data_IF_784031388081
#
_entry.id   IF_784031388081
#
_cell.length_a   1.000
_cell.length_b   1.000
_cell.length_c   1.000
_cell.angle_alpha   90.00
_cell.angle_beta   90.00
_cell.angle_gamma   90.00
#
_symmetry.space_group_name_H-M   'P 1'
#
loop_
_entity.id
_entity.type
_entity.pdbx_description
1 polymer ?
#
# COMPACT_ATOMS: atom_id res chain seq x y z
N UNK A 1 -9.00 25.77 30.74
CA UNK A 1 -7.87 25.79 30.03
C UNK A 1 -6.37 25.51 30.26
N UNK A 2 -5.96 25.53 32.10
CA UNK A 2 -4.86 24.84 32.06
C UNK A 2 -4.20 23.35 32.51
N UNK A 3 -5.98 22.70 32.68
CA UNK A 3 -5.70 21.01 32.93
C UNK A 3 -5.66 20.37 31.18
N UNK A 4 -5.85 21.04 30.27
CA UNK A 4 -5.58 20.27 28.90
C UNK A 4 -3.89 20.56 28.14
N UNK A 5 -3.55 21.01 28.51
CA UNK A 5 -1.91 21.28 28.70
C UNK A 5 -1.08 19.67 29.68
N UNK A 6 -1.70 19.12 30.52
CA UNK A 6 -0.88 18.46 31.64
C UNK A 6 -1.19 16.79 30.80
N UNK A 7 -1.99 16.86 30.03
CA UNK A 7 -2.07 15.55 29.56
C UNK A 7 -1.71 15.22 28.16
N UNK A 8 -0.90 16.25 27.58
CA UNK A 8 0.39 16.02 26.55
C UNK A 8 1.80 15.82 27.01
N UNK A 9 1.88 16.18 28.51
CA UNK A 9 3.25 15.41 29.51
C UNK A 9 3.49 14.17 29.28
N UNK A 10 2.17 13.07 30.16
CA UNK A 10 1.83 12.43 30.13
C UNK A 10 1.77 11.18 29.31
N UNK A 11 1.67 11.06 27.49
CA UNK A 11 2.02 10.45 26.73
C UNK A 11 3.57 10.37 26.85
N UNK A 12 4.44 9.52 27.94
CA UNK A 12 5.35 8.55 27.14
C UNK A 12 5.57 7.73 25.85
N UNK A 13 5.28 9.01 24.64
CA UNK A 13 6.22 8.49 23.57
C UNK A 13 7.20 7.55 24.00
N UNK A 14 6.67 6.24 24.01
CA UNK A 14 7.75 5.03 23.60
C UNK A 14 8.98 6.01 22.92
N UNK A 15 10.15 6.06 23.18
CA UNK A 15 11.25 6.45 22.49
C UNK A 15 11.23 5.42 21.45
N UNK A 16 10.78 5.73 20.09
CA UNK A 16 11.61 4.73 18.92
C UNK A 16 13.02 4.73 18.77
N UNK A 17 13.56 3.22 19.97
CA UNK A 17 14.03 2.53 19.66
C UNK A 17 15.06 2.00 18.08
N UNK A 18 15.88 3.10 17.85
CA UNK A 18 16.17 2.74 16.66
C UNK A 18 16.98 1.77 16.68
N UNK A 19 16.29 0.24 15.99
CA UNK A 19 17.21 -0.81 15.54
C UNK A 19 17.69 -0.20 14.31
N UNK A 20 19.62 -0.49 14.91
CA UNK A 20 20.00 0.28 13.60
C UNK A 20 21.07 -1.00 12.62
N UNK A 21 20.30 -2.28 12.60
CA UNK A 21 20.45 -3.33 11.69
C UNK A 21 18.46 -3.56 11.01
N UNK A 22 17.67 -2.98 11.32
CA UNK A 22 16.48 -2.99 10.85
C UNK A 22 15.90 -2.44 9.29
N UNK A 23 15.17 -3.27 8.82
CA UNK A 23 14.78 -2.80 7.49
C UNK A 23 14.23 -1.30 7.25
N UNK A 24 13.54 -0.92 8.17
CA UNK A 24 13.35 0.51 8.46
C UNK A 24 14.38 1.23 8.80
N UNK A 25 15.42 1.50 9.28
CA UNK A 25 16.39 2.00 9.13
C UNK A 25 17.40 1.86 8.11
N UNK A 26 17.37 0.68 7.66
CA UNK A 26 18.26 1.00 6.50
C UNK A 26 17.19 1.67 5.29
N UNK A 27 16.00 1.54 5.25
CA UNK A 27 15.07 2.67 4.29
C UNK A 27 15.09 3.75 4.37
N UNK A 28 15.33 4.64 5.95
CA UNK A 28 15.31 5.69 5.83
C UNK A 28 16.90 6.16 5.66
N UNK A 29 17.96 5.47 5.63
CA UNK A 29 18.99 5.73 5.18
C UNK A 29 19.36 5.82 3.55
N UNK A 30 18.54 4.89 3.15
CA UNK A 30 18.13 5.07 1.33
C UNK A 30 17.60 6.08 1.35
N UNK A 31 16.64 6.69 1.51
CA UNK A 31 15.81 8.05 1.60
C UNK A 31 16.55 9.26 1.34
N UNK A 32 17.82 9.18 2.72
CA UNK A 32 18.57 10.61 2.65
C UNK A 32 19.77 10.23 1.33
N UNK A 33 20.10 9.41 1.01
CA UNK A 33 20.85 9.24 -0.04
C UNK A 33 20.25 8.93 -1.69
N UNK A 34 19.42 8.49 -1.43
CA UNK A 34 18.60 8.60 -3.09
C UNK A 34 17.01 9.24 -3.35
N UNK A 35 16.77 10.45 -2.43
CA UNK A 35 15.38 11.27 -2.39
C UNK A 35 14.93 11.31 -3.58
N UNK A 36 15.19 11.27 -5.23
CA UNK A 36 14.75 11.13 -6.08
C UNK A 36 13.58 9.72 -6.50
N UNK A 37 13.68 8.54 -5.01
CA UNK A 37 12.69 7.53 -5.51
C UNK A 37 12.01 7.51 -4.01
N UNK A 38 10.63 7.07 -4.45
CA UNK A 38 10.41 6.71 -3.75
C UNK A 38 10.67 5.34 -3.03
N UNK A 39 10.74 5.26 -1.36
CA UNK A 39 11.21 4.45 -0.82
C UNK A 39 10.16 3.57 0.07
N UNK A 40 9.22 4.62 0.20
CA UNK A 40 7.88 3.58 1.16
C UNK A 40 6.38 4.24 0.60
N UNK A 41 5.26 3.92 0.46
CA UNK A 41 4.15 4.72 0.57
C UNK A 41 4.18 4.69 1.64
N UNK A 42 3.25 6.20 1.64
CA UNK A 42 2.34 6.65 3.03
C UNK A 42 1.49 5.27 3.51
N UNK A 43 2.39 5.01 4.98
CA UNK A 43 1.40 4.39 5.49
C UNK A 43 -0.20 4.80 6.21
N UNK A 44 -0.79 6.30 5.63
CA UNK A 44 -1.44 6.84 6.17
C UNK A 44 -3.17 6.60 5.64
N UNK A 45 -3.77 6.41 6.16
CA UNK A 45 -5.66 5.68 5.44
C UNK A 45 -5.23 6.56 4.45
N UNK A 46 -5.47 5.37 3.20
CA UNK A 46 -5.77 6.37 1.72
C UNK A 46 -7.11 6.81 1.98
N UNK A 47 -8.12 7.55 1.34
CA UNK A 47 -8.79 7.51 1.19
C UNK A 47 -10.47 6.79 1.66
N UNK A 48 -10.20 5.22 0.57
CA UNK A 48 -10.77 4.33 0.89
C UNK A 48 -10.41 3.67 1.93
N UNK A 49 -9.37 3.83 2.59
CA UNK A 49 -8.69 2.86 4.15
C UNK A 49 -9.69 4.14 4.75
N UNK A 50 -9.84 5.38 4.70
CA UNK A 50 -10.74 6.32 5.58
C UNK A 50 -12.14 5.63 5.64
N UNK A 51 -12.64 5.64 4.80
CA UNK A 51 -14.01 5.19 4.79
C UNK A 51 -14.19 3.68 5.03
N UNK A 52 -13.75 3.35 4.61
CA UNK A 52 -13.46 1.47 6.17
C UNK A 52 -13.54 1.94 7.23
N UNK A 53 -12.38 2.60 7.68
CA UNK A 53 -12.67 3.37 9.05
C UNK A 53 -13.50 3.71 10.12
N UNK A 54 -14.25 4.35 9.09
CA UNK A 54 -15.31 4.98 9.57
C UNK A 54 -16.84 4.03 9.60
N UNK A 55 -16.52 3.02 8.63
CA UNK A 55 -17.66 1.84 8.86
C UNK A 55 -17.66 1.03 10.11
N UNK A 56 -15.71 0.63 10.52
CA UNK A 56 -15.54 -0.37 11.16
C UNK A 56 -15.72 0.75 13.10
N UNK A 57 -15.60 1.51 12.92
CA UNK A 57 -15.47 2.37 13.67
C UNK A 57 -17.02 2.64 14.75
N UNK A 58 -18.13 2.50 13.65
CA UNK A 58 -19.62 2.72 13.49
C UNK A 58 -20.00 1.28 13.68
N UNK A 59 -19.23 0.16 13.92
CA UNK A 59 -19.69 -1.50 14.01
C UNK A 59 -19.21 -1.36 15.63
N UNK A 60 -17.93 -1.13 15.65
CA UNK A 60 -17.72 -1.02 17.28
C UNK A 60 -18.32 -0.02 18.18
N UNK A 61 -19.27 1.07 17.80
CA UNK A 61 -19.71 1.80 18.59
C UNK A 61 -21.42 1.37 18.75
N UNK A 62 -21.84 0.42 17.96
CA UNK A 62 -23.01 -0.10 17.63
C UNK A 62 -23.20 -1.50 18.04
N UNK A 63 -21.90 -1.72 18.70
CA UNK A 63 -21.82 -3.51 19.02
C UNK A 63 -22.74 -3.95 20.00
N UNK A 64 -23.23 -4.96 19.71
CA UNK A 64 -24.82 -5.80 20.31
C UNK A 64 -25.89 -5.06 19.74
N UNK A 65 -25.90 -3.89 19.04
CA UNK A 65 -27.49 -3.34 18.32
C UNK A 65 -27.78 -4.28 16.87
N UNK A 66 -28.81 -5.16 17.19
CA UNK A 66 -28.81 -6.02 16.03
C UNK A 66 -28.52 -5.54 14.11
N UNK A 67 -29.00 -4.26 14.32
CA UNK A 67 -28.83 -3.51 13.06
C UNK A 67 -27.96 -2.17 13.03
N UNK A 68 -27.04 -2.00 12.79
CA UNK A 68 -26.09 -0.45 12.46
C UNK A 68 -27.16 0.14 11.52
N UNK A 69 -27.87 1.47 11.50
CA UNK A 69 -28.51 2.11 10.53
C UNK A 69 -27.86 2.18 9.12
N UNK A 70 -28.17 1.62 8.16
CA UNK A 70 -27.20 1.60 6.94
C UNK A 70 -27.03 2.94 6.15
N UNK A 71 -27.67 4.21 6.66
CA UNK A 71 -27.17 5.44 6.25
C UNK A 71 -26.41 6.26 7.16
N UNK A 72 -25.96 5.68 7.86
CA UNK A 72 -24.90 5.74 8.85
C UNK A 72 -23.86 5.89 8.03
N UNK A 73 -23.63 4.60 7.29
CA UNK A 73 -22.49 4.40 6.66
C UNK A 73 -22.11 5.03 5.25
N UNK A 74 -20.90 5.39 4.96
CA UNK A 74 -20.10 6.03 4.22
C UNK A 74 -20.71 5.36 2.98
N UNK A 75 -21.32 6.00 1.87
CA UNK A 75 -21.72 5.16 0.59
C UNK A 75 -20.82 5.98 -0.51
N UNK A 76 -20.16 5.07 -1.35
CA UNK A 76 -19.17 5.51 -2.54
C UNK A 76 -19.11 4.41 -3.65
N UNK A 77 -19.08 4.68 -4.69
CA UNK A 77 -19.02 3.58 -6.18
C UNK A 77 -17.61 3.00 -5.87
N UNK A 78 -17.89 1.71 -6.04
CA UNK A 78 -15.71 1.30 -5.81
C UNK A 78 -16.03 0.69 -7.47
N UNK A 79 -15.06 0.34 -7.81
CA UNK A 79 -14.75 -0.73 -8.81
C UNK A 79 -14.06 -1.82 -8.23
N UNK A 80 -14.44 -3.27 -8.50
CA UNK A 80 -13.78 -4.63 -8.06
C UNK A 80 -12.57 -4.65 -9.33
N UNK A 81 -11.12 -4.77 -8.72
CA UNK A 81 -10.15 -4.75 -9.06
C UNK A 81 -9.48 -5.92 -9.00
N UNK A 82 -9.64 -6.62 -8.19
CA UNK A 82 -9.32 -8.03 -8.07
C UNK A 82 -10.45 -8.83 -6.92
N UNK A 83 -10.98 -9.96 -7.48
CA UNK A 83 -11.51 -10.91 -6.63
C UNK A 83 -10.83 -12.42 -6.31
N UNK A 84 -9.38 -12.72 -5.72
CA UNK A 84 -8.70 -13.78 -6.25
C UNK A 84 -9.58 -14.98 -4.91
N UNK A 85 -10.18 -14.55 -4.62
CA UNK A 85 -11.64 -15.33 -3.56
C UNK A 85 -12.72 -14.70 -3.47
N UNK A 86 -14.07 -15.47 -3.63
CA UNK A 86 -15.59 -14.91 -3.31
C UNK A 86 -15.69 -13.82 -2.35
N UNK A 87 -14.89 -14.43 -1.03
CA UNK A 87 -15.19 -13.11 0.33
C UNK A 87 -14.05 -12.32 0.37
N UNK A 88 -13.05 -12.04 -0.30
CA UNK A 88 -12.08 -11.12 -0.37
C UNK A 88 -11.85 -10.42 -1.51
N UNK A 89 -11.70 -9.34 -1.65
CA UNK A 89 -12.01 -8.36 -3.07
C UNK A 89 -10.46 -7.53 -2.46
N UNK A 90 -10.21 -6.97 -3.86
CA UNK A 90 -9.55 -5.81 -3.69
C UNK A 90 -10.55 -4.41 -4.39
N UNK A 91 -10.64 -3.46 -4.06
CA UNK A 91 -11.54 -2.72 -4.26
C UNK A 91 -10.89 -0.79 -4.29
N UNK A 92 -11.64 -0.51 -5.92
CA UNK A 92 -10.95 1.06 -5.58
C UNK A 92 -12.10 2.02 -6.04
N UNK A 93 -12.40 3.09 -5.43
CA UNK A 93 -13.27 4.04 -5.35
C UNK A 93 -13.35 4.65 -6.86
N UNK A 94 -14.29 4.57 -7.69
CA UNK A 94 -14.78 5.28 -8.91
C UNK A 94 -14.30 6.70 -9.25
N UNK A 95 -13.81 7.13 -8.25
CA UNK A 95 -13.56 8.60 -8.74
C UNK A 95 -11.76 8.92 -8.85
N UNK A 96 -11.15 7.27 -8.09
CA UNK A 96 -9.55 7.17 -9.12
C UNK A 96 -9.45 6.79 -10.09
N UNK A 97 -10.35 6.55 -10.87
CA UNK A 97 -10.67 6.04 -12.46
C UNK A 97 -9.40 7.12 -13.04
N UNK A 98 -9.79 8.46 -13.22
CA UNK A 98 -9.22 9.09 -14.20
C UNK A 98 -7.72 9.62 -13.90
N UNK A 99 -7.32 9.19 -12.04
CA UNK A 99 -6.29 9.83 -11.81
C UNK A 99 -5.52 8.08 -11.89
N UNK A 100 -5.66 7.19 -11.74
CA UNK A 100 -5.36 6.11 -11.99
C UNK A 100 -4.73 5.77 -13.66
N UNK A 101 -5.24 5.79 -14.58
CA UNK A 101 -5.59 6.10 -16.35
C UNK A 101 -3.83 7.09 -16.10
N UNK A 102 -4.53 8.38 -16.10
CA UNK A 102 -2.78 9.35 -16.09
C UNK A 102 -2.26 8.54 -15.62
N UNK A 103 -1.70 8.45 -14.61
CA UNK A 103 -0.60 7.70 -13.60
C UNK A 103 0.33 6.62 -14.64
N UNK A 104 -0.96 5.51 -14.83
CA UNK A 104 -0.53 4.33 -15.83
C UNK A 104 -0.12 4.62 -16.99
N UNK A 105 -0.30 6.02 -17.83
CA UNK A 105 0.27 6.10 -18.88
C UNK A 105 1.56 6.95 -18.89
N UNK A 106 1.53 7.55 -17.87
CA UNK A 106 3.06 8.16 -17.20
C UNK A 106 3.70 7.25 -16.69
N UNK A 107 3.57 6.34 -16.17
CA UNK A 107 4.69 5.30 -16.16
C UNK A 107 4.82 4.34 -16.74
N UNK A 108 3.71 3.99 -17.74
CA UNK A 108 4.46 3.07 -19.11
C UNK A 108 5.22 3.99 -19.81
N UNK A 109 4.93 4.79 -20.11
CA UNK A 109 5.89 6.20 -20.90
C UNK A 109 7.42 6.15 -20.31
N UNK A 110 7.78 6.41 -19.10
CA UNK A 110 8.62 6.79 -18.34
C UNK A 110 9.51 5.49 -18.31
N UNK A 111 9.15 4.25 -17.74
CA UNK A 111 10.09 2.83 -17.73
C UNK A 111 10.17 2.22 -19.14
N UNK A 112 9.39 2.64 -19.87
CA UNK A 112 9.90 1.73 -21.06
C UNK A 112 10.91 2.85 -22.21
N UNK A 113 11.59 3.75 -21.48
CA UNK A 113 12.33 4.84 -21.73
C UNK A 113 13.66 4.51 -21.12
N UNK A 114 13.42 4.41 -19.95
CA UNK A 114 14.79 4.15 -18.42
C UNK A 114 14.87 3.30 -18.19
N UNK A 115 14.30 1.63 -18.31
CA UNK A 115 14.63 0.43 -17.71
C UNK A 115 16.11 0.38 -17.24
N UNK A 116 17.05 0.43 -17.93
CA UNK A 116 18.14 -0.02 -17.90
C UNK A 116 19.00 0.89 -16.14
N UNK A 117 18.98 1.81 -16.32
CA UNK A 117 19.49 2.98 -15.72
C UNK A 117 18.75 3.12 -13.48
N UNK A 118 17.76 2.08 -13.65
CA UNK A 118 16.58 2.17 -12.89
C UNK A 118 16.87 0.85 -11.82
N UNK A 119 17.71 -0.05 -12.14
CA UNK A 119 18.17 -1.35 -11.59
C UNK A 119 18.17 -1.04 -9.88
N UNK A 120 17.51 -1.73 -9.14
CA UNK A 120 17.49 -1.60 -7.42
C UNK A 120 18.92 -3.31 -7.50
N UNK A 121 19.90 -2.71 -7.17
CA UNK A 121 20.83 -3.45 -6.52
C UNK A 121 20.15 -4.53 -5.13
N UNK A 122 20.96 -5.46 -5.38
CA UNK A 122 20.38 -6.76 -4.35
C UNK A 122 20.43 -6.32 -3.16
N UNK A 123 20.92 -5.39 -2.70
CA UNK A 123 21.68 -4.89 -0.66
C UNK A 123 20.73 -4.20 -0.77
N UNK A 124 19.49 -3.47 -1.76
CA UNK A 124 18.62 -2.56 -1.34
C UNK A 124 16.90 -3.28 -1.95
N UNK A 125 17.13 -4.43 -1.83
CA UNK A 125 15.99 -5.32 -2.22
C UNK A 125 15.40 -5.90 -0.63
N UNK A 126 14.66 -4.95 -0.16
CA UNK A 126 14.61 -4.52 1.35
C UNK A 126 13.16 -4.78 1.56
N UNK A 127 12.16 -5.97 2.21
CA UNK A 127 10.82 -5.78 2.43
C UNK A 127 10.18 -4.56 2.63
N UNK A 128 9.12 -3.77 2.18
CA UNK A 128 8.25 -2.65 2.21
C UNK A 128 8.73 -1.60 1.19
N UNK A 129 9.99 -1.93 0.22
CA UNK A 129 10.64 -1.06 -0.21
C UNK A 129 9.70 -0.78 -1.62
N UNK A 130 9.46 0.57 -1.87
CA UNK A 130 8.36 0.85 -3.03
C UNK A 130 9.36 0.43 -4.77
N UNK A 131 8.81 0.33 -4.99
CA UNK A 131 9.16 -0.34 -6.33
C UNK A 131 8.31 -0.11 -8.13
N UNK A 132 8.92 0.07 -8.83
CA UNK A 132 8.19 -0.04 -10.34
C UNK A 132 8.56 -1.71 -10.56
N UNK A 133 7.74 -2.62 -11.00
CA UNK A 133 7.69 -3.73 -11.69
C UNK A 133 6.62 -3.96 -13.02
N UNK A 134 8.02 -4.95 -14.17
CA UNK A 134 7.36 -5.26 -14.90
C UNK A 134 6.67 -6.29 -15.14
N UNK A 135 5.68 -6.47 -15.85
CA UNK A 135 4.58 -7.87 -15.70
C UNK A 135 4.38 -7.89 -17.22
N UNK A 136 4.32 -8.68 -18.24
CA UNK A 136 4.01 -8.73 -19.26
C UNK A 136 4.03 -7.31 -20.32
N UNK A 137 5.01 -7.13 -20.40
CA UNK A 137 5.95 -5.62 -20.58
C UNK A 137 4.71 -4.08 -20.04
N UNK A 138 4.51 -4.22 -19.45
CA UNK A 138 3.03 -3.26 -18.83
C UNK A 138 3.75 -3.30 -17.18
N UNK A 139 4.13 -1.71 -16.97
CA UNK A 139 5.08 -1.49 -15.68
C UNK A 139 3.86 -1.26 -14.69
N UNK A 140 3.78 -1.37 -13.45
CA UNK A 140 3.35 -1.58 -12.42
C UNK A 140 4.07 -0.78 -10.86
N UNK A 141 3.01 0.09 -10.19
CA UNK A 141 3.96 0.45 -8.90
C UNK A 141 3.36 -0.93 -8.13
N UNK A 142 4.88 -1.00 -7.44
CA UNK A 142 4.65 -2.12 -6.49
C UNK A 142 5.20 -2.06 -5.12
N UNK A 143 5.21 -2.86 -4.23
CA UNK A 143 5.63 -2.85 -2.65
C UNK A 143 6.62 -4.05 -2.66
N UNK A 144 7.54 -4.53 -2.11
CA UNK A 144 8.57 -5.57 -1.66
C UNK A 144 7.82 -6.38 -0.28
N UNK A 145 7.80 -7.86 -0.62
CA UNK A 145 7.02 -8.47 0.15
C UNK A 145 7.63 -9.44 1.18
N UNK A 146 8.33 -10.23 0.32
CA UNK A 146 9.31 -11.52 0.49
C UNK A 146 10.66 -10.69 -0.42
N UNK A 147 11.70 -10.91 0.30
CA UNK A 147 12.96 -10.75 -0.83
C UNK A 147 13.56 -12.10 0.48
N UNK A 148 13.59 -13.27 -0.55
CA UNK A 148 14.43 -14.39 -0.06
C UNK A 148 16.06 -14.02 -0.48
N UNK A 149 16.72 -14.59 0.47
CA UNK A 149 18.11 -14.80 0.41
C UNK A 149 18.64 -15.39 -0.74
N UNK A 150 17.73 -16.61 -0.72
CA UNK A 150 18.48 -17.11 -1.90
C UNK A 150 17.21 -17.50 -2.88
N UNK A 151 17.87 -17.36 -3.97
CA UNK A 151 16.84 -17.34 -5.74
C UNK A 151 16.93 -15.91 -6.46
N UNK A 152 15.91 -15.99 -7.35
CA UNK A 152 15.93 -15.13 -8.23
C UNK A 152 14.88 -14.65 -8.45
N UNK A 153 13.63 -15.13 -7.33
CA UNK A 153 11.80 -14.70 -7.82
C UNK A 153 12.07 -14.06 -6.40
N UNK A 154 10.87 -12.82 -6.37
CA UNK A 154 10.58 -12.16 -5.22
C UNK A 154 9.47 -12.14 -5.22
N UNK A 155 8.54 -11.77 -4.01
CA UNK A 155 6.76 -11.60 -4.09
C UNK A 155 7.06 -9.89 -4.35
N UNK A 156 6.13 -9.31 -5.19
CA UNK A 156 5.73 -7.88 -5.40
C UNK A 156 4.35 -7.80 -4.89
N UNK A 157 3.66 -6.87 -4.04
CA UNK A 157 2.43 -7.00 -4.19
C UNK A 157 2.06 -4.96 -4.75
N UNK A 158 1.41 -5.46 -6.20
CA UNK A 158 0.74 -4.49 -6.92
C UNK A 158 0.09 -3.39 -6.20
N UNK A 159 0.42 -2.09 -5.80
CA UNK A 159 -0.48 -1.58 -5.00
C UNK A 159 -1.57 -0.85 -5.58
N UNK A 160 -1.75 -0.61 -6.56
CA UNK A 160 -3.33 -0.31 -7.25
C UNK A 160 -3.95 -1.24 -8.31
N UNK A 161 -3.51 -2.53 -7.57
CA UNK A 161 -4.35 -3.79 -8.17
C UNK A 161 -4.87 -4.74 -7.25
N UNK A 162 -4.29 -4.69 -6.23
CA UNK A 162 -4.26 -5.18 -5.01
C UNK A 162 -3.77 -6.90 -5.11
N UNK A 163 -2.75 -7.52 -5.56
CA UNK A 163 -2.70 -8.50 -5.62
C UNK A 163 -1.20 -8.62 -5.86
N UNK A 164 -0.82 -9.70 -5.13
CA UNK A 164 0.83 -10.03 -5.10
C UNK A 164 1.15 -10.98 -6.37
N UNK A 165 2.24 -10.79 -7.25
CA UNK A 165 2.81 -11.34 -8.24
C UNK A 165 4.08 -11.87 -7.63
N UNK A 166 4.44 -13.16 -8.36
CA UNK A 166 5.68 -13.19 -8.36
C UNK A 166 6.69 -12.87 -9.74
N UNK A 167 7.72 -12.26 -9.34
CA UNK A 167 9.07 -11.83 -10.91
C UNK A 167 10.05 -12.11 -10.29
N UNK A 168 11.16 -11.79 -11.39
CA UNK A 168 12.45 -11.56 -11.45
C UNK A 168 12.96 -10.58 -10.73
N UNK A 169 13.94 -10.61 -9.84
CA UNK A 169 14.85 -9.11 -9.74
C UNK A 169 14.80 -8.58 -11.09
N UNK A 170 15.37 -8.76 -12.11
CA UNK A 170 15.18 -7.88 -13.36
C UNK A 170 14.08 -7.09 -13.74
N UNK A 171 12.93 -7.67 -13.50
CA UNK A 171 11.66 -7.18 -13.71
C UNK A 171 11.26 -5.80 -12.68
N UNK A 172 12.16 -6.04 -11.79
CA UNK A 172 11.69 -4.80 -10.24
C UNK A 172 12.92 -3.31 -10.65
N UNK A 173 12.21 -1.92 -10.50
CA UNK A 173 13.24 -1.10 -10.76
C UNK A 173 13.17 -0.15 -10.10
N UNK A 174 13.53 1.13 -9.49
CA UNK A 174 13.44 1.73 -8.25
C UNK A 174 11.88 2.87 -8.87
N UNK A 175 11.31 3.04 -7.71
CA UNK A 175 9.62 3.83 -7.97
C UNK A 175 10.87 5.47 -7.93
N UNK A 176 10.96 6.15 -9.23
CA UNK A 176 10.60 7.50 -9.39
C UNK A 176 9.75 8.66 -8.43
N UNK A 177 10.43 9.50 -7.22
CA UNK A 177 9.12 9.81 -6.42
C UNK A 177 8.09 10.50 -6.93
N UNK A 178 8.26 11.22 -8.24
CA UNK A 178 7.08 11.75 -8.81
C UNK A 178 5.79 10.93 -9.23
N UNK A 179 5.81 9.41 -8.90
CA UNK A 179 5.07 8.59 -8.53
C UNK A 179 4.83 7.86 -7.30
N UNK A 180 4.66 8.64 -6.38
CA UNK A 180 4.73 8.30 -5.06
C UNK A 180 3.63 9.30 -4.24
N UNK A 181 4.01 10.47 -5.46
CA UNK A 181 2.22 11.15 -5.09
C UNK A 181 1.05 10.96 -4.80
N UNK A 182 0.91 10.13 -5.54
CA UNK A 182 -0.44 9.26 -5.14
C UNK A 182 -0.45 7.94 -4.22
N UNK A 183 -1.33 7.98 -3.24
CA UNK A 183 -1.28 6.86 -2.17
C UNK A 183 -1.73 5.67 -3.18
N UNK A 184 -1.61 4.33 -2.66
CA UNK A 184 -2.19 3.27 -3.22
C UNK A 184 -3.45 3.63 -3.53
N UNK A 185 -4.52 3.44 -4.30
CA UNK A 185 -5.58 3.77 -4.83
C UNK A 185 -6.76 2.21 -4.71
N UNK A 186 -6.31 1.06 -3.82
CA UNK A 186 -7.02 0.64 -3.86
C UNK A 186 -6.44 -0.60 -2.54
N UNK A 187 -7.68 -1.10 -1.86
CA UNK A 187 -7.88 -1.19 -0.33
C UNK A 187 -7.99 -2.90 -0.88
N UNK A 188 -7.77 -3.65 0.06
CA UNK A 188 -8.34 -5.10 0.41
C UNK A 188 -9.39 -5.03 1.42
N UNK A 189 -10.52 -5.84 0.73
CA UNK A 189 -11.85 -5.73 1.71
C UNK A 189 -12.24 -7.25 1.45
N UNK A 190 -13.28 -7.90 2.81
CA UNK A 190 -14.09 -8.67 2.99
C UNK A 190 -15.25 -8.69 3.40
N UNK A 191 -15.90 -9.05 2.25
CA UNK A 191 -17.39 -9.47 2.55
C UNK A 191 -17.93 -9.51 3.72
N UNK A 192 -19.00 -8.59 4.36
CA UNK A 192 -19.24 -8.67 5.84
C UNK A 192 -20.51 -10.39 5.76
N UNK A 193 -20.34 -11.44 6.65
CA UNK A 193 -20.84 -12.49 6.95
C UNK A 193 -20.56 -13.75 6.07
N UNK A 194 -19.23 -14.11 5.66
CA UNK A 194 -18.66 -14.74 5.32
C UNK A 194 -18.30 -15.31 5.89
N UNK A 195 -18.65 -15.95 7.38
CA UNK A 195 -17.69 -17.19 7.82
C UNK A 195 -17.18 -18.13 6.96
N UNK A 196 -15.88 -18.26 6.72
CA UNK A 196 -15.55 -19.24 6.06
C UNK A 196 -16.53 -20.34 6.83
N UNK A 197 -17.33 -21.39 6.54
CA UNK A 197 -17.76 -22.85 6.67
C UNK A 197 -16.31 -23.47 6.07
N UNK A 198 -15.39 -23.73 6.79
CA UNK A 198 -14.61 -24.74 6.52
C UNK A 198 -15.54 -26.06 6.42
N UNK A 199 -15.66 -26.52 4.81
CA UNK A 199 -15.79 -28.11 5.23
C UNK A 199 -14.62 -28.61 5.09
#
# INVERSE_FOLDING_TARGET
MAEMQKASLLNDCRDVVEVQNGSEFQIRKLMEVYPQYLWKYSEGSTIPGYMMKIAEQLEEEFYGINKVPTDLYPSEYFRIMDHSTPTELAIQPKRFDKAQDQLNDKMQKFYNEKQESLQIPEDQLIPKVACAVCIQNKWYRGKLENVPNIGGWIYVYLVDVGMSRQVTKNDIRYLDSKFGHYPPMVVRARIRGSNSLYL
#
